data_IF_898429376089
#
_entry.id   IF_898429376089
#
_cell.length_a   1.000
_cell.length_b   1.000
_cell.length_c   1.000
_cell.angle_alpha   90.00
_cell.angle_beta   90.00
_cell.angle_gamma   90.00
#
_symmetry.space_group_name_H-M   'P 1'
#
loop_
_entity.id
_entity.type
_entity.pdbx_description
1 polymer ?
#
# COMPACT_ATOMS: atom_id res chain seq x y z
N UNK A 1 23.88 16.32 -21.13
CA UNK A 1 23.55 16.62 -19.59
C UNK A 1 22.25 15.71 -19.45
N UNK A 2 22.61 14.30 -18.71
CA UNK A 2 21.59 13.43 -18.58
C UNK A 2 21.68 13.68 -16.83
N UNK A 3 20.72 14.14 -15.90
CA UNK A 3 20.32 14.22 -14.79
C UNK A 3 19.71 13.07 -14.35
N UNK A 4 20.67 12.31 -13.58
CA UNK A 4 20.73 10.85 -12.85
C UNK A 4 19.99 10.77 -12.22
N UNK A 5 18.77 10.09 -13.32
CA UNK A 5 17.66 9.60 -12.36
C UNK A 5 17.88 8.43 -11.66
N UNK A 6 18.16 8.50 -10.42
CA UNK A 6 18.88 7.27 -9.68
C UNK A 6 17.88 5.78 -9.67
N UNK A 7 18.06 4.67 -10.61
CA UNK A 7 17.42 3.62 -10.49
C UNK A 7 16.94 3.22 -9.36
N UNK A 8 15.85 3.47 -8.63
CA UNK A 8 15.56 2.35 -7.59
C UNK A 8 15.57 0.91 -8.11
N UNK A 9 16.04 -0.11 -7.48
CA UNK A 9 15.79 -1.62 -7.81
C UNK A 9 14.28 -1.94 -7.03
N UNK A 10 13.25 -1.46 -8.01
CA UNK A 10 11.66 -1.70 -7.22
C UNK A 10 11.40 -3.09 -8.09
N UNK A 11 10.89 -3.83 -6.81
CA UNK A 11 10.69 -5.34 -7.14
C UNK A 11 9.06 -5.56 -6.96
N UNK A 12 8.48 -6.12 -8.20
CA UNK A 12 7.06 -7.01 -7.99
C UNK A 12 6.92 -7.54 -6.26
N UNK A 13 5.71 -7.15 -5.78
CA UNK A 13 5.55 -7.94 -4.52
C UNK A 13 4.85 -9.43 -4.54
N UNK A 14 5.22 -10.53 -4.27
CA UNK A 14 5.23 -11.78 -4.60
C UNK A 14 3.77 -12.31 -3.59
N UNK A 15 3.25 -11.64 -2.99
CA UNK A 15 2.01 -11.80 -2.15
C UNK A 15 1.16 -12.41 -3.17
N UNK A 16 0.35 -13.34 -2.36
CA UNK A 16 -1.09 -14.18 -3.04
C UNK A 16 -2.00 -13.05 -3.23
N UNK A 17 -2.71 -12.68 -4.51
CA UNK A 17 -3.85 -12.27 -4.44
C UNK A 17 -5.01 -12.54 -4.23
N UNK A 18 -5.24 -13.27 -3.82
CA UNK A 18 -7.00 -13.80 -3.46
C UNK A 18 -6.45 -13.62 -1.94
N UNK A 19 -5.80 -14.03 -1.24
CA UNK A 19 -5.44 -13.04 0.08
C UNK A 19 -5.06 -11.77 0.91
N UNK A 20 -4.84 -10.99 -0.31
CA UNK A 20 -4.99 -9.01 -0.32
C UNK A 20 -6.41 -9.28 -0.39
N UNK A 21 -7.37 -9.68 -0.99
CA UNK A 21 -8.77 -9.36 -1.80
C UNK A 21 -9.67 -10.07 -0.28
N UNK A 22 -9.12 -11.02 0.06
CA UNK A 22 -9.81 -11.25 1.33
C UNK A 22 -9.60 -10.56 2.91
N UNK A 23 -8.53 -9.72 2.67
CA UNK A 23 -8.20 -8.26 3.50
C UNK A 23 -8.94 -7.52 2.91
N UNK A 24 -8.84 -6.58 2.22
CA UNK A 24 -9.52 -5.85 1.17
C UNK A 24 -11.31 -5.79 1.53
N UNK A 25 -11.58 -7.05 1.75
CA UNK A 25 -13.37 -7.09 2.05
C UNK A 25 -13.71 -6.72 3.01
N UNK A 26 -12.64 -6.62 4.14
CA UNK A 26 -13.12 -6.54 5.53
C UNK A 26 -12.83 -5.43 5.85
N UNK A 27 -12.11 -4.62 4.92
CA UNK A 27 -12.00 -2.37 5.56
C UNK A 27 -12.75 -2.17 5.09
N UNK A 28 -13.58 -1.54 6.07
CA UNK A 28 -14.79 -0.87 6.20
C UNK A 28 -14.79 0.72 6.06
N UNK A 29 -13.57 1.39 6.21
CA UNK A 29 -12.87 3.29 5.98
C UNK A 29 -13.18 3.59 5.09
N UNK A 30 -13.08 2.76 3.80
CA UNK A 30 -13.04 3.13 2.34
C UNK A 30 -13.77 2.88 1.57
N UNK A 31 -14.50 3.68 0.81
CA UNK A 31 -15.45 3.13 -0.64
C UNK A 31 -14.47 2.37 -1.47
N UNK A 32 -12.90 3.30 -1.33
CA UNK A 32 -12.61 3.02 -2.94
C UNK A 32 -11.71 1.33 -2.62
N UNK A 33 -12.42 0.83 -3.75
CA UNK A 33 -11.75 -0.25 -4.10
C UNK A 33 -10.23 -0.63 -3.84
N UNK A 34 -9.68 0.08 -4.33
CA UNK A 34 -8.21 0.71 -4.95
C UNK A 34 -7.08 1.07 -3.27
N UNK A 35 -7.82 1.68 -2.40
CA UNK A 35 -6.88 2.26 -1.41
C UNK A 35 -7.19 1.02 -0.42
N UNK A 36 -8.13 -0.11 -0.60
CA UNK A 36 -8.71 -1.41 0.19
C UNK A 36 -7.64 -2.18 -0.38
N UNK A 37 -7.27 -2.77 -1.70
CA UNK A 37 -6.41 -2.92 -2.01
C UNK A 37 -5.17 -2.64 -1.78
N UNK A 38 -4.59 -1.94 -1.94
CA UNK A 38 -3.22 -1.00 -1.26
C UNK A 38 -3.14 -1.30 -0.93
N UNK A 39 -4.15 -0.79 0.98
CA UNK A 39 -3.76 -1.23 2.47
C UNK A 39 -3.69 -2.58 2.99
N UNK A 40 -4.81 -3.15 2.08
CA UNK A 40 -4.80 -4.70 2.92
C UNK A 40 -3.05 -5.51 2.25
N UNK A 41 -2.36 -5.24 0.94
CA UNK A 41 -1.41 -5.72 0.30
C UNK A 41 -0.59 -5.34 1.35
N UNK A 42 -0.24 -4.04 1.92
CA UNK A 42 0.47 -4.05 2.67
C UNK A 42 0.53 -4.72 4.50
N UNK A 43 -0.97 -4.38 4.45
CA UNK A 43 -1.23 -5.00 5.89
C UNK A 43 -1.03 -6.39 6.18
N UNK A 44 -0.66 -7.63 5.06
CA UNK A 44 -0.74 -8.35 5.08
C UNK A 44 0.43 -9.39 6.47
N UNK A 45 1.76 -8.26 5.86
CA UNK A 45 3.12 -8.52 7.17
C UNK A 45 3.14 -6.96 7.73
N UNK A 46 1.92 -6.12 8.06
CA UNK A 46 2.41 -5.20 8.15
C UNK A 46 3.60 -4.20 7.73
N UNK A 47 3.28 -4.33 6.41
CA UNK A 47 4.78 -3.65 5.76
C UNK A 47 4.22 -1.85 5.92
N UNK A 48 5.29 -1.20 5.57
CA UNK A 48 5.35 0.21 5.21
C UNK A 48 4.51 0.43 4.38
N UNK A 49 3.73 1.48 4.06
CA UNK A 49 2.85 1.64 3.01
C UNK A 49 3.32 3.11 2.80
N UNK A 50 4.45 3.62 1.82
CA UNK A 50 4.32 4.80 1.37
C UNK A 50 3.24 5.58 0.80
N UNK A 51 2.84 6.47 1.18
CA UNK A 51 1.42 7.56 0.48
C UNK A 51 1.10 8.92 0.91
N UNK A 52 0.88 9.43 0.03
CA UNK A 52 0.69 11.26 -0.01
C UNK A 52 -0.87 10.92 0.66
N UNK A 53 -1.47 9.76 0.70
CA UNK A 53 -2.96 9.44 0.86
C UNK A 53 -3.16 9.74 2.50
N UNK A 54 -3.59 10.81 2.62
CA UNK A 54 -4.10 11.29 4.28
C UNK A 54 -4.93 10.35 4.97
N UNK A 55 -6.12 10.00 4.14
CA UNK A 55 -7.19 8.85 4.41
C UNK A 55 -6.49 7.49 5.11
N UNK A 56 -5.76 7.24 3.84
CA UNK A 56 -4.91 5.84 3.94
C UNK A 56 -4.44 6.06 5.30
N UNK A 57 -3.21 7.71 5.67
CA UNK A 57 -2.77 6.92 7.00
C UNK A 57 -3.60 7.49 8.39
N UNK A 58 -4.33 7.85 8.29
CA UNK A 58 -5.41 7.73 9.93
C UNK A 58 -6.04 6.25 9.55
N UNK A 59 -5.58 5.67 8.59
CA UNK A 59 -6.51 4.69 8.92
C UNK A 59 -5.57 2.76 8.92
N UNK A 60 -4.79 3.08 8.17
CA UNK A 60 -3.07 2.56 8.49
C UNK A 60 -2.11 2.65 9.07
N UNK A 61 -1.98 2.36 10.48
CA UNK A 61 -0.84 2.86 10.98
C UNK A 61 0.48 2.65 10.93
N UNK A 62 1.05 1.60 9.98
CA UNK A 62 2.08 1.40 9.31
C UNK A 62 2.33 2.56 7.78
N UNK A 63 1.24 3.74 7.58
CA UNK A 63 1.85 4.14 6.85
C UNK A 63 3.02 5.52 7.01
N UNK A 64 3.61 6.11 5.68
CA UNK A 64 4.85 6.94 5.93
C UNK A 64 4.62 7.85 4.72
N UNK A 65 4.41 9.16 4.90
CA UNK A 65 5.03 10.08 4.10
C UNK A 65 5.90 11.32 5.12
N UNK A 66 6.99 11.79 4.28
CA UNK A 66 7.61 12.75 5.05
C UNK A 66 8.38 13.86 3.63
#
# INVERSE_FOLDING_TARGET
>A
MRLYAKEIDLQLCGKDFISIIQIAKILKWTCDPFDRIITAHASIDNDILITKNDHITKHYKNSFWK
#
